data_IF_298917449490
#
_entry.id   IF_298917449490
#
_cell.length_a   1.000
_cell.length_b   1.000
_cell.length_c   1.000
_cell.angle_alpha   90.00
_cell.angle_beta   90.00
_cell.angle_gamma   90.00
#
_symmetry.space_group_name_H-M   'P 1'
#
loop_
_entity.id
_entity.type
_entity.pdbx_description
1 polymer ?
#
# COMPACT_ATOMS: atom_id res chain seq x y z
N UNK A 1 8.59 -62.38 8.43
CA UNK A 1 7.56 -61.35 8.54
C UNK A 1 8.44 -60.11 8.68
N UNK A 2 7.87 -59.26 8.09
CA UNK A 2 7.85 -57.64 7.68
C UNK A 2 6.49 -57.12 7.81
N UNK A 3 6.67 -56.58 8.90
CA UNK A 3 5.71 -55.37 9.26
C UNK A 3 5.88 -53.81 8.63
N UNK A 4 4.51 -53.70 7.27
CA UNK A 4 4.74 -52.53 6.83
C UNK A 4 3.97 -51.57 7.63
N UNK A 5 4.71 -50.63 8.21
CA UNK A 5 4.30 -49.64 9.14
C UNK A 5 4.36 -48.21 8.28
N UNK A 6 2.90 -48.14 7.85
CA UNK A 6 2.47 -46.74 6.77
C UNK A 6 3.02 -45.30 7.34
N UNK A 7 3.72 -44.46 6.83
CA UNK A 7 4.04 -43.56 7.15
C UNK A 7 3.05 -42.36 6.85
N UNK A 8 2.31 -41.93 8.43
CA UNK A 8 1.78 -40.69 8.12
C UNK A 8 2.04 -39.47 7.39
N UNK A 9 1.45 -39.22 6.40
CA UNK A 9 1.10 -38.20 5.48
C UNK A 9 1.14 -36.71 6.22
N UNK A 10 1.18 -36.74 7.51
CA UNK A 10 0.70 -35.25 8.15
C UNK A 10 2.26 -34.16 8.68
N UNK A 11 3.44 -34.92 8.53
CA UNK A 11 4.45 -34.77 8.57
C UNK A 11 5.26 -33.84 7.43
N UNK A 12 5.02 -33.87 6.44
CA UNK A 12 5.24 -32.83 5.08
C UNK A 12 4.64 -31.41 5.14
N UNK A 13 3.99 -31.42 5.71
CA UNK A 13 2.87 -29.68 5.71
C UNK A 13 3.56 -29.11 6.75
N UNK A 14 4.16 -29.72 8.18
CA UNK A 14 4.65 -29.03 8.85
C UNK A 14 6.49 -28.52 8.66
N UNK A 15 7.18 -28.52 7.50
CA UNK A 15 8.14 -28.13 7.26
C UNK A 15 8.26 -27.59 6.07
N UNK A 16 7.40 -27.39 5.52
CA UNK A 16 6.69 -26.13 4.53
C UNK A 16 6.37 -25.14 5.13
N UNK A 17 6.04 -24.91 6.26
CA UNK A 17 5.02 -23.76 7.00
C UNK A 17 6.39 -23.32 7.39
N UNK A 18 7.35 -24.02 8.35
CA UNK A 18 8.64 -23.14 8.67
C UNK A 18 9.72 -22.99 8.26
N UNK A 19 9.53 -23.19 6.83
CA UNK A 19 10.50 -22.42 5.49
C UNK A 19 10.05 -21.27 5.19
N UNK A 20 8.77 -20.42 5.57
CA UNK A 20 8.23 -19.25 5.03
C UNK A 20 8.12 -18.03 6.41
N UNK A 21 7.99 -18.15 7.78
CA UNK A 21 8.23 -17.96 7.94
C UNK A 21 9.94 -17.34 8.66
N UNK A 22 10.76 -17.92 7.35
CA UNK A 22 12.24 -16.99 8.30
C UNK A 22 12.77 -16.11 6.95
N UNK A 23 11.39 -16.34 6.02
CA UNK A 23 11.61 -15.08 5.24
C UNK A 23 11.06 -13.47 5.22
N UNK A 24 10.05 -13.86 6.25
CA UNK A 24 9.29 -12.99 7.20
C UNK A 24 10.34 -12.00 7.82
N UNK A 25 10.88 -13.23 8.76
CA UNK A 25 12.06 -12.22 9.81
C UNK A 25 13.33 -11.50 8.72
N UNK A 26 13.59 -12.34 8.03
CA UNK A 26 14.65 -11.31 7.40
C UNK A 26 14.41 -10.47 6.61
N UNK A 27 13.25 -10.26 5.76
CA UNK A 27 12.95 -8.75 5.23
C UNK A 27 12.62 -8.01 6.55
N UNK A 28 11.65 -8.22 7.39
CA UNK A 28 11.91 -7.27 8.33
C UNK A 28 12.71 -6.76 9.67
N UNK A 29 13.75 -7.73 9.66
CA UNK A 29 15.03 -7.07 9.93
C UNK A 29 16.15 -6.29 9.11
N UNK A 30 16.03 -6.33 7.95
CA UNK A 30 16.47 -5.57 6.82
C UNK A 30 15.61 -4.43 6.75
N UNK A 31 14.75 -4.04 7.03
CA UNK A 31 13.41 -2.80 6.84
C UNK A 31 13.74 -1.90 7.88
N UNK A 32 14.41 -2.98 9.36
CA UNK A 32 14.54 -2.01 10.64
C UNK A 32 15.96 -1.38 10.46
N UNK A 33 17.07 -2.25 10.01
CA UNK A 33 18.54 -1.35 9.43
C UNK A 33 18.60 -0.31 8.82
N UNK A 34 17.67 -0.55 7.45
CA UNK A 34 17.44 1.13 6.77
C UNK A 34 16.51 2.10 7.27
N UNK A 35 15.26 2.14 8.39
CA UNK A 35 14.97 3.07 9.27
C UNK A 35 16.07 3.97 9.55
N UNK A 36 17.01 2.98 10.33
CA UNK A 36 18.42 3.63 11.40
C UNK A 36 19.00 4.45 10.71
N UNK A 37 19.47 3.90 9.49
CA UNK A 37 20.53 4.66 8.53
C UNK A 37 20.02 5.88 7.81
N UNK A 38 18.99 6.52 8.01
CA UNK A 38 18.11 7.41 7.32
C UNK A 38 18.40 8.98 8.29
N UNK A 39 18.48 8.52 9.33
CA UNK A 39 18.37 9.64 10.03
C UNK A 39 19.70 10.54 10.33
N UNK A 40 20.91 10.19 10.20
CA UNK A 40 21.99 10.39 10.10
C UNK A 40 22.94 11.53 9.27
N UNK A 41 22.28 11.66 7.63
CA UNK A 41 23.41 12.63 7.07
C UNK A 41 21.81 13.43 6.18
N UNK A 42 21.99 14.74 6.29
CA UNK A 42 21.36 15.61 5.83
C UNK A 42 21.34 15.41 4.21
N UNK A 43 20.44 15.87 3.27
CA UNK A 43 20.27 16.51 2.12
C UNK A 43 21.16 15.38 0.84
N UNK A 44 21.01 14.51 0.57
CA UNK A 44 21.08 13.55 -0.77
C UNK A 44 20.39 12.23 -0.77
N UNK A 45 19.88 12.45 -1.73
CA UNK A 45 19.21 11.28 -2.68
C UNK A 45 19.31 9.95 -1.97
N UNK A 46 18.91 9.22 -0.73
CA UNK A 46 19.11 7.82 -1.01
C UNK A 46 18.46 7.17 -2.36
N UNK A 47 19.38 6.82 -3.01
CA UNK A 47 18.97 6.11 -4.16
C UNK A 47 18.91 4.42 -3.86
N UNK A 48 17.31 4.24 -3.89
CA UNK A 48 16.95 2.90 -2.88
C UNK A 48 17.54 1.65 -4.34
N UNK A 49 17.72 0.76 -3.64
CA UNK A 49 18.13 -0.02 -4.88
C UNK A 49 16.51 -0.51 -5.62
N UNK A 50 16.15 0.11 -6.95
CA UNK A 50 15.13 -1.00 -7.77
C UNK A 50 14.94 -2.20 -7.24
N UNK A 51 15.95 -3.37 -7.13
CA UNK A 51 15.29 -4.87 -6.62
C UNK A 51 14.67 -4.16 -5.70
N UNK A 52 14.87 -3.58 -4.60
CA UNK A 52 14.16 -3.40 -3.25
C UNK A 52 12.73 -3.23 -3.22
N UNK A 53 12.70 -1.99 -4.25
CA UNK A 53 11.59 -1.56 -4.81
C UNK A 53 10.49 -2.52 -5.33
N UNK A 54 11.45 -3.28 -6.06
CA UNK A 54 10.60 -4.22 -7.01
C UNK A 54 9.91 -5.30 -6.06
N UNK A 55 10.86 -5.81 -5.48
CA UNK A 55 10.39 -6.84 -4.16
C UNK A 55 8.99 -6.21 -3.39
N UNK A 56 9.66 -5.03 -3.18
CA UNK A 56 8.19 -4.30 -2.32
C UNK A 56 6.88 -4.07 -3.02
N UNK A 57 6.93 -3.66 -4.62
CA UNK A 57 6.04 -3.37 -4.99
C UNK A 57 5.26 -5.23 -5.51
N UNK A 58 5.89 -6.12 -6.19
CA UNK A 58 5.41 -7.29 -6.30
C UNK A 58 5.05 -7.87 -5.04
N UNK A 59 5.24 -7.64 -3.68
CA UNK A 59 4.47 -8.09 -2.24
C UNK A 59 3.30 -7.01 -2.27
N UNK A 60 3.34 -5.99 -2.65
CA UNK A 60 1.95 -5.19 -2.23
C UNK A 60 0.80 -5.69 -3.51
N UNK A 61 1.44 -6.12 -4.65
CA UNK A 61 0.39 -6.50 -5.57
C UNK A 61 -0.06 -7.62 -4.96
N UNK A 62 0.44 -8.90 -4.77
CA UNK A 62 -0.19 -9.93 -4.39
C UNK A 62 -0.85 -9.68 -3.10
N UNK A 63 -1.17 -8.22 -2.32
CA UNK A 63 -1.77 -7.94 -1.25
C UNK A 63 -3.48 -7.37 -1.78
N UNK A 64 -3.22 -7.01 -2.64
CA UNK A 64 -4.81 -6.54 -3.21
C UNK A 64 -5.66 -7.69 -3.47
N UNK A 65 -7.17 -7.07 -3.24
CA UNK A 65 -8.35 -7.94 -3.16
C UNK A 65 -8.42 -8.48 -4.50
N UNK A 66 -9.26 -9.05 -4.98
CA UNK A 66 -10.06 -9.47 -6.55
C UNK A 66 -10.99 -8.17 -6.64
N UNK A 67 -11.35 -7.17 -5.62
CA UNK A 67 -12.12 -5.96 -6.00
C UNK A 67 -11.35 -5.01 -6.08
N UNK A 68 -9.92 -4.97 -6.00
CA UNK A 68 -8.34 -3.97 -6.19
C UNK A 68 -8.45 -3.06 -4.81
N UNK A 69 -9.27 -3.54 -4.01
CA UNK A 69 -8.52 -2.52 -2.33
C UNK A 69 -7.61 -3.31 -2.05
N UNK A 70 -6.88 -2.92 -1.21
CA UNK A 70 -5.78 -3.37 -0.46
C UNK A 70 -6.01 -3.30 1.05
N UNK A 71 -6.06 -4.61 1.88
CA UNK A 71 -6.04 -4.65 3.00
C UNK A 71 -5.13 -4.81 3.84
N UNK A 72 -5.27 -3.56 5.22
CA UNK A 72 -4.13 -3.97 6.57
C UNK A 72 -4.18 -5.56 6.43
N UNK A 73 -2.59 -5.65 6.97
CA UNK A 73 -2.08 -7.11 7.00
C UNK A 73 -1.99 -7.05 8.73
N UNK A 74 -2.78 -7.07 9.86
CA UNK A 74 -2.27 -6.94 11.12
C UNK A 74 -3.48 -6.38 11.88
N UNK A 75 -3.24 -6.54 12.92
CA UNK A 75 -4.30 -5.83 14.20
C UNK A 75 -3.59 -4.85 14.52
N UNK A 76 -4.54 -3.27 13.94
CA UNK A 76 -3.69 -1.86 14.48
C UNK A 76 -4.53 -1.92 15.53
N UNK A 77 -3.01 -2.18 16.84
CA UNK A 77 -4.19 -2.24 18.45
C UNK A 77 -4.54 -0.41 18.83
N UNK A 78 -3.72 0.29 17.61
CA UNK A 78 -4.49 1.85 18.01
C UNK A 78 -5.22 2.67 17.02
N UNK A 79 -6.22 2.53 16.35
CA UNK A 79 -6.51 2.53 15.19
C UNK A 79 -6.64 4.60 15.71
N UNK A 80 -7.06 4.81 16.41
CA UNK A 80 -6.89 6.54 17.15
C UNK A 80 -5.78 7.29 17.04
N UNK A 81 -5.01 6.66 16.41
CA UNK A 81 -3.64 7.50 15.98
C UNK A 81 -3.49 7.56 14.83
N UNK A 82 -4.17 6.74 13.70
CA UNK A 82 -4.33 6.54 12.74
C UNK A 82 -4.98 8.13 11.64
N UNK A 83 -5.79 8.61 12.54
CA UNK A 83 -6.73 9.98 11.94
C UNK A 83 -7.42 9.23 10.24
N UNK A 84 -8.08 8.04 10.47
CA UNK A 84 -8.91 8.03 9.20
C UNK A 84 -8.30 7.14 8.50
N UNK A 85 -6.88 7.00 8.27
CA UNK A 85 -6.29 6.27 7.69
C UNK A 85 -6.67 4.56 7.62
N UNK A 86 -7.31 4.30 8.58
CA UNK A 86 -8.22 3.24 9.09
C UNK A 86 -8.68 2.25 7.80
N UNK A 87 -8.93 3.64 7.25
CA UNK A 87 -10.15 3.25 5.88
C UNK A 87 -9.16 2.29 4.75
N UNK A 88 -10.44 1.59 4.12
CA UNK A 88 -10.02 0.42 3.20
C UNK A 88 -9.81 1.49 1.79
N UNK A 89 -10.02 2.44 1.63
CA UNK A 89 -10.01 3.37 0.95
C UNK A 89 -8.75 3.80 0.93
N UNK A 90 -8.40 4.75 2.07
CA UNK A 90 -7.34 5.45 1.87
C UNK A 90 -6.02 4.74 2.20
N UNK A 91 -6.18 3.44 2.53
CA UNK A 91 -4.89 2.50 2.31
C UNK A 91 -4.76 1.95 0.48
N UNK A 92 -5.99 2.25 0.20
CA UNK A 92 -6.09 1.55 -1.35
C UNK A 92 -5.48 3.00 -2.08
N UNK A 93 -5.69 4.31 -1.44
CA UNK A 93 -4.90 5.44 -2.40
C UNK A 93 -3.97 5.81 -1.96
N UNK A 94 -3.15 5.45 -0.73
CA UNK A 94 -1.56 5.61 -0.71
C UNK A 94 -1.05 4.53 -1.39
N UNK A 95 -1.49 2.85 -1.41
CA UNK A 95 -0.87 2.05 -2.32
C UNK A 95 -0.98 2.51 -3.37
N UNK A 96 -1.96 2.98 -3.74
CA UNK A 96 -1.96 2.99 -5.70
C UNK A 96 -1.14 4.00 -5.93
N UNK A 97 -1.27 5.07 -5.01
CA UNK A 97 -0.20 6.50 -5.64
C UNK A 97 1.09 6.19 -5.09
N UNK A 98 1.54 5.27 -4.30
CA UNK A 98 3.22 4.79 -4.22
C UNK A 98 3.40 3.84 -5.16
N UNK A 99 2.88 3.08 -5.54
CA UNK A 99 3.03 2.37 -6.97
C UNK A 99 2.79 2.58 -8.30
N UNK A 100 2.18 3.76 -8.34
CA UNK A 100 2.12 4.78 -8.93
C UNK A 100 3.30 5.65 -9.34
N UNK A 101 4.12 6.65 -8.50
CA UNK A 101 5.09 7.15 -8.45
C UNK A 101 6.00 6.66 -8.23
N UNK A 102 6.14 5.16 -7.71
CA UNK A 102 7.28 4.41 -8.33
C UNK A 102 7.35 3.59 -10.10
N UNK A 103 6.07 3.31 -10.56
CA UNK A 103 6.21 3.17 -11.87
C UNK A 103 7.08 4.24 -13.10
N UNK A 104 6.69 5.72 -12.06
CA UNK A 104 7.19 6.70 -13.27
C UNK A 104 8.32 7.28 -13.05
N UNK A 105 8.96 6.79 -11.48
CA UNK A 105 10.33 7.80 -11.22
C UNK A 105 11.49 6.54 -11.10
N UNK A 106 11.12 5.32 -11.47
CA UNK A 106 11.76 4.45 -11.64
C UNK A 106 11.62 3.30 -12.60
N UNK A 107 12.72 3.76 -13.82
CA UNK A 107 12.65 3.17 -15.26
C UNK A 107 13.02 1.78 -15.47
N UNK A 108 13.45 1.53 -14.22
CA UNK A 108 13.91 0.04 -14.09
C UNK A 108 13.13 -0.99 -13.33
N UNK A 109 11.67 -0.25 -12.73
CA UNK A 109 10.36 -1.18 -12.19
C UNK A 109 9.99 -2.37 -12.82
N UNK A 110 10.38 -3.11 -12.68
CA UNK A 110 9.81 -4.72 -13.93
C UNK A 110 9.10 -5.54 -12.54
N UNK A 111 7.76 -5.32 -12.48
CA UNK A 111 7.29 -5.69 -11.82
C UNK A 111 5.88 -6.20 -12.74
N UNK A 112 6.00 -7.95 -12.29
CA UNK A 112 4.30 -8.33 -13.27
C UNK A 112 3.60 -8.06 -12.75
N UNK A 113 2.44 -7.75 -13.48
CA UNK A 113 0.97 -7.76 -13.01
C UNK A 113 0.86 -5.78 -12.18
N UNK A 114 2.20 -5.21 -12.48
CA UNK A 114 1.64 -3.75 -11.82
C UNK A 114 0.71 -2.64 -12.55
N UNK A 115 0.67 -3.19 -13.54
CA UNK A 115 -0.47 -1.91 -14.58
C UNK A 115 -1.89 -2.73 -14.15
N UNK A 116 -2.33 -3.79 -14.40
CA UNK A 116 -3.27 -4.26 -13.93
C UNK A 116 -3.54 -4.03 -12.33
N UNK A 117 -3.01 -3.74 -11.71
CA UNK A 117 -3.19 -3.99 -9.82
C UNK A 117 -3.24 -2.36 -9.72
N UNK A 118 -2.67 -1.42 -10.80
CA UNK A 118 -3.29 0.06 -10.60
C UNK A 118 -4.16 0.37 -11.58
N UNK A 119 -4.70 -0.54 -12.27
CA UNK A 119 -6.27 -0.19 -13.31
C UNK A 119 -7.35 -0.74 -12.03
N UNK A 120 -7.11 -1.88 -11.50
CA UNK A 120 -7.87 -2.68 -9.94
C UNK A 120 -7.85 -1.62 -9.11
N UNK A 121 -6.93 -0.60 -8.82
CA UNK A 121 -7.12 -0.11 -8.04
C UNK A 121 -7.75 1.47 -8.14
N UNK A 122 -7.50 1.89 -9.27
CA UNK A 122 -8.39 2.88 -9.83
C UNK A 122 -9.70 2.74 -9.84
N UNK A 123 -10.42 1.60 -10.48
CA UNK A 123 -11.46 1.22 -10.65
C UNK A 123 -12.33 1.18 -8.97
N UNK A 124 -11.52 0.76 -8.12
CA UNK A 124 -12.32 0.40 -6.68
C UNK A 124 -12.27 1.76 -6.59
N UNK A 125 -11.29 2.56 -6.54
CA UNK A 125 -11.33 3.99 -6.00
C UNK A 125 -12.43 4.74 -6.87
N UNK A 126 -12.45 4.59 -7.81
CA UNK A 126 -13.72 5.48 -8.64
C UNK A 126 -15.13 5.23 -7.97
N UNK A 127 -15.53 3.69 -7.55
CA UNK A 127 -16.49 3.46 -7.29
C UNK A 127 -16.47 3.63 -5.87
N UNK A 128 -15.43 3.63 -5.12
CA UNK A 128 -16.02 4.06 -3.61
C UNK A 128 -15.30 5.64 -3.51
N UNK A 129 -16.89 5.98 -2.68
CA UNK A 129 -17.04 7.34 -1.99
C UNK A 129 -16.13 7.54 -0.51
N UNK A 130 -15.34 8.35 0.00
CA UNK A 130 -15.23 8.24 1.94
C UNK A 130 -15.80 9.75 2.42
N UNK A 131 -16.48 9.71 3.08
CA UNK A 131 -16.72 10.49 3.88
C UNK A 131 -16.00 11.03 5.06
N UNK A 132 -14.89 10.96 4.99
CA UNK A 132 -14.04 11.43 5.86
C UNK A 132 -13.14 12.11 4.76
N UNK A 133 -12.41 13.42 5.26
CA UNK A 133 -11.92 14.47 4.73
C UNK A 133 -10.48 13.88 4.12
N UNK A 134 -9.85 13.28 4.99
CA UNK A 134 -8.56 12.77 5.03
C UNK A 134 -8.29 11.72 3.89
N UNK A 135 -9.42 10.37 4.08
CA UNK A 135 -10.06 9.67 2.80
C UNK A 135 -10.29 10.33 1.28
N UNK A 136 -10.78 11.18 1.10
CA UNK A 136 -11.70 11.63 0.29
C UNK A 136 -9.84 12.54 -0.56
N UNK A 137 -9.42 13.59 0.31
CA UNK A 137 -8.39 14.39 -0.43
C UNK A 137 -7.15 12.92 -0.88
N UNK A 138 -7.25 11.92 -0.13
CA UNK A 138 -6.04 10.91 -0.49
C UNK A 138 -6.58 9.98 -1.35
N UNK A 139 -7.61 9.66 -1.89
CA UNK A 139 -8.32 9.19 -2.95
C UNK A 139 -8.17 10.30 -4.12
N UNK A 140 -8.54 11.61 -4.03
CA UNK A 140 -8.26 12.37 -5.18
C UNK A 140 -6.75 13.02 -5.49
N UNK A 141 -6.06 12.63 -4.90
CA UNK A 141 -4.62 12.42 -5.59
C UNK A 141 -4.02 11.74 -5.87
N UNK A 142 -4.75 10.06 -5.31
CA UNK A 142 -4.59 9.31 -6.07
C UNK A 142 -4.56 9.08 -7.35
N UNK A 143 -6.17 9.23 -7.78
CA UNK A 143 -6.58 9.93 -9.18
C UNK A 143 -5.78 10.82 -10.16
N UNK A 144 -5.67 11.43 -9.37
CA UNK A 144 -4.83 12.82 -9.96
C UNK A 144 -3.58 11.90 -10.98
N UNK A 145 -2.76 11.14 -9.40
CA UNK A 145 -1.31 10.25 -10.04
C UNK A 145 -1.55 8.94 -11.08
N UNK A 146 -2.76 8.82 -11.13
CA UNK A 146 -3.13 7.68 -12.05
C UNK A 146 -3.67 8.30 -13.70
N UNK A 147 -4.07 9.33 -13.58
CA UNK A 147 -4.43 10.43 -14.62
C UNK A 147 -5.30 9.79 -14.97
N UNK A 148 -6.56 9.40 -14.21
CA UNK A 148 -7.89 9.07 -14.61
C UNK A 148 -8.91 10.41 -13.92
N UNK A 149 -8.01 11.54 -12.72
CA UNK A 149 -9.27 12.92 -13.53
C UNK A 149 -7.92 13.92 -13.44
N UNK A 150 -8.64 14.59 -14.23
CA UNK A 150 -8.83 16.00 -14.82
C UNK A 150 -8.35 16.83 -13.40
N UNK A 151 -7.24 17.92 -13.45
CA UNK A 151 -7.34 19.19 -12.32
C UNK A 151 -8.17 19.49 -11.76
N UNK A 152 -9.45 19.50 -12.90
CA UNK A 152 -10.67 20.07 -12.31
C UNK A 152 -11.59 19.36 -11.18
N UNK A 153 -11.84 17.69 -11.94
CA UNK A 153 -12.02 16.62 -11.46
C UNK A 153 -11.80 16.59 -9.62
N UNK A 154 -10.40 17.01 -9.52
CA UNK A 154 -10.02 16.75 -8.33
C UNK A 154 -9.78 17.83 -7.48
N UNK A 155 -9.83 19.02 -8.21
CA UNK A 155 -10.12 20.53 -7.09
C UNK A 155 -11.46 20.38 -6.56
N UNK A 156 -12.60 20.03 -7.40
CA UNK A 156 -13.86 19.90 -7.54
C UNK A 156 -14.08 18.93 -6.14
N UNK A 157 -13.83 17.76 -6.32
CA UNK A 157 -13.47 17.07 -4.85
C UNK A 157 -12.86 17.31 -3.74
N UNK A 158 -11.85 18.30 -3.76
CA UNK A 158 -11.68 18.76 -2.75
C UNK A 158 -12.31 19.94 -2.10
N UNK A 159 -12.87 20.92 -3.06
CA UNK A 159 -13.51 22.01 -2.23
C UNK A 159 -14.72 21.48 -1.71
N UNK A 160 -15.56 20.30 -2.18
CA UNK A 160 -16.34 19.65 -1.54
C UNK A 160 -16.45 19.16 -0.37
N UNK A 161 -15.48 18.77 0.28
CA UNK A 161 -14.78 18.08 1.55
C UNK A 161 -14.54 19.46 2.27
N UNK A 162 -14.55 20.59 1.75
CA UNK A 162 -13.57 22.07 2.73
C UNK A 162 -14.82 22.56 3.15
N UNK A 163 -14.21 22.89 4.15
CA UNK A 163 -14.46 23.98 5.02
C UNK A 163 -14.47 25.39 5.11
N UNK A 164 -15.33 26.05 4.77
CA UNK A 164 -15.29 27.90 4.79
C UNK A 164 -15.01 28.78 5.98
N UNK A 165 -14.33 29.57 6.05
CA UNK A 165 -15.00 30.53 7.06
C UNK A 165 -14.52 32.09 7.42
N UNK A 166 -15.03 33.40 6.90
CA UNK A 166 -14.19 34.21 7.22
C UNK A 166 -13.26 34.50 5.68
N UNK A 167 -13.37 33.93 4.48
CA UNK A 167 -12.74 33.97 3.34
C UNK A 167 -11.41 33.11 3.20
N UNK A 168 -10.86 32.18 4.03
CA UNK A 168 -10.02 31.00 4.20
C UNK A 168 -11.18 29.47 3.90
N UNK A 169 -10.06 29.14 3.70
CA UNK A 169 -10.55 27.38 3.31
C UNK A 169 -9.89 26.52 3.93
N UNK A 170 -10.44 25.58 4.69
CA UNK A 170 -9.48 24.33 5.45
C UNK A 170 -10.25 22.98 5.24
N UNK A 171 -9.58 22.07 5.74
CA UNK A 171 -9.90 20.40 5.91
C UNK A 171 -9.85 20.31 7.25
N UNK A 172 -10.87 19.67 8.00
CA UNK A 172 -10.60 19.17 9.30
C UNK A 172 -10.74 17.66 9.17
N UNK A 173 -10.23 16.84 10.16
CA UNK A 173 -10.75 15.53 10.23
C UNK A 173 -11.63 15.78 11.14
N UNK A 174 -12.35 15.07 10.23
CA UNK A 174 -14.07 14.43 10.71
C UNK A 174 -13.77 13.76 11.70
#
# INVERSE_FOLDING_TARGET
LRPTAHVPTRRRVLLGLWQLGLIGLHVADRLRAARLRRSSQGSGLVSVDSSVLAAAATWLVQLQNSEGSFKSIGNVIHTEMMGGAGSSIALTAFVASALAKANTEVPALAVSGLPQALQKAGAFLSGSQSLDTYSGLLRAHAMALSGLWTSLQVADAALAISSATTGRRFWTSS
#
